data_IF_945912314431
#
_entry.id   IF_945912314431
#
_cell.length_a   1.000
_cell.length_b   1.000
_cell.length_c   1.000
_cell.angle_alpha   90.00
_cell.angle_beta   90.00
_cell.angle_gamma   90.00
#
_symmetry.space_group_name_H-M   'P 1'
#
loop_
_entity.id
_entity.type
_entity.pdbx_description
1 polymer ?
#
# COMPACT_ATOMS: atom_id res chain seq x y z
N UNK A 1 7.76 -0.42 16.86
CA UNK A 1 7.66 1.02 15.79
C UNK A 1 6.94 0.24 15.22
N UNK A 2 5.44 1.39 14.52
CA UNK A 2 4.22 0.70 13.87
C UNK A 2 4.95 0.42 12.23
N UNK A 3 4.05 -0.14 11.25
CA UNK A 3 4.24 -0.54 9.91
C UNK A 3 4.52 0.84 9.27
N UNK A 4 3.46 1.89 9.64
CA UNK A 4 3.13 3.08 9.02
C UNK A 4 4.47 3.93 9.07
N UNK A 5 5.32 3.56 10.48
CA UNK A 5 6.53 4.59 10.86
C UNK A 5 7.47 3.93 9.85
N UNK A 6 7.49 2.25 9.75
CA UNK A 6 8.96 1.73 9.09
C UNK A 6 8.22 2.37 7.64
N UNK A 7 7.31 2.08 6.91
CA UNK A 7 7.45 2.64 5.60
C UNK A 7 7.88 3.92 5.38
N UNK A 8 7.54 4.89 6.42
CA UNK A 8 7.84 6.68 6.13
C UNK A 8 9.31 6.29 6.28
N UNK A 9 10.30 5.57 6.98
CA UNK A 9 11.77 5.72 6.91
C UNK A 9 12.20 4.86 5.49
N UNK A 10 11.77 4.10 5.10
CA UNK A 10 11.98 3.15 3.94
C UNK A 10 11.68 3.80 2.93
N UNK A 11 10.67 5.36 2.73
CA UNK A 11 10.43 6.19 1.90
C UNK A 11 11.48 7.23 1.89
N UNK A 12 11.71 7.79 3.00
CA UNK A 12 12.61 9.05 3.42
C UNK A 12 14.20 8.35 3.00
N UNK A 13 14.81 6.75 3.35
CA UNK A 13 15.81 6.20 2.81
C UNK A 13 15.92 6.25 1.41
N UNK A 14 15.14 6.18 0.50
CA UNK A 14 15.04 6.55 -0.93
C UNK A 14 15.76 4.56 -1.31
N UNK A 15 16.04 3.61 -0.67
CA UNK A 15 16.20 2.40 -1.45
C UNK A 15 14.52 1.74 -1.43
N UNK A 16 14.88 0.62 -2.41
CA UNK A 16 13.86 -0.33 -3.03
C UNK A 16 12.51 -0.02 -3.03
N UNK A 17 12.42 1.43 -3.99
CA UNK A 17 11.43 1.93 -4.26
C UNK A 17 10.04 1.32 -4.72
N UNK A 18 10.68 -0.31 -5.42
CA UNK A 18 9.11 -0.56 -5.31
C UNK A 18 9.15 -1.62 -4.64
N UNK A 19 9.56 -1.98 -3.90
CA UNK A 19 9.07 -3.12 -2.66
C UNK A 19 8.68 -2.01 -1.66
N UNK A 20 9.12 -0.81 -1.92
CA UNK A 20 7.69 0.21 -1.11
C UNK A 20 6.95 0.66 -1.40
N UNK A 21 6.75 0.95 -2.83
CA UNK A 21 5.37 0.77 -3.47
C UNK A 21 4.52 -0.15 -3.32
N UNK A 22 4.89 -1.51 -3.09
CA UNK A 22 3.81 -2.48 -3.00
C UNK A 22 3.52 -2.29 -1.54
N UNK A 23 3.96 -1.84 -0.11
CA UNK A 23 4.02 -1.45 1.19
C UNK A 23 2.62 -0.31 0.43
N UNK A 24 2.95 0.55 -0.12
CA UNK A 24 1.67 1.69 0.24
C UNK A 24 0.58 1.19 -0.90
N UNK A 25 0.57 0.39 -1.76
CA UNK A 25 -0.56 -0.04 -2.23
C UNK A 25 -1.54 -1.25 -1.27
N UNK A 26 -1.24 -1.66 -0.51
CA UNK A 26 -1.23 -2.78 0.40
C UNK A 26 -1.97 -1.90 1.26
N UNK A 27 -1.49 -0.90 2.12
CA UNK A 27 -1.76 0.13 2.82
C UNK A 27 -2.92 0.77 2.80
N UNK A 28 -2.89 1.26 1.59
CA UNK A 28 -4.33 1.79 0.69
C UNK A 28 -5.44 0.97 0.65
N UNK A 29 -4.94 -0.01 -0.05
CA UNK A 29 -6.20 -0.81 -0.03
C UNK A 29 -6.63 -1.53 1.55
N UNK A 30 -6.08 -1.87 2.22
CA UNK A 30 -6.39 -2.26 3.77
C UNK A 30 -7.61 -0.53 4.29
N UNK A 31 -6.86 0.43 3.92
CA UNK A 31 -7.82 1.76 4.30
C UNK A 31 -8.77 1.98 3.48
N UNK A 32 -8.90 1.53 2.27
CA UNK A 32 -10.22 2.01 1.20
C UNK A 32 -11.43 0.81 1.49
N UNK A 33 -11.10 -0.76 1.88
CA UNK A 33 -11.21 -2.20 1.50
C UNK A 33 -11.80 -2.01 0.40
N UNK A 34 -10.60 -1.54 -0.39
CA UNK A 34 -10.37 -2.47 -1.93
C UNK A 34 -9.70 -3.40 -1.71
N UNK A 35 -9.64 -4.35 -3.01
CA UNK A 35 -9.21 -5.62 -3.10
C UNK A 35 -7.61 -5.14 -3.38
N UNK A 36 -6.71 -6.17 -2.73
CA UNK A 36 -5.28 -6.09 -2.94
C UNK A 36 -5.57 -7.47 -3.56
N UNK A 37 -4.14 -7.14 -4.61
CA UNK A 37 -3.33 -8.37 -5.26
C UNK A 37 -2.75 -9.55 -4.32
N UNK A 38 -2.57 -10.46 -3.65
CA UNK A 38 -1.49 -11.10 -2.75
C UNK A 38 -0.18 -11.14 -3.89
N UNK A 39 0.24 -11.27 -4.54
CA UNK A 39 1.04 -11.89 -5.56
C UNK A 39 2.40 -10.52 -4.99
N UNK A 40 2.56 -9.32 -5.62
CA UNK A 40 3.43 -8.03 -4.87
C UNK A 40 4.00 -9.14 -4.22
N UNK A 41 3.42 -9.08 -2.75
CA UNK A 41 3.98 -9.50 -1.63
C UNK A 41 5.10 -10.70 -1.30
N UNK A 42 4.88 -11.79 -2.49
CA UNK A 42 6.04 -12.99 -2.73
C UNK A 42 7.34 -12.48 -3.23
N UNK A 43 7.23 -10.67 -3.55
CA UNK A 43 8.24 -10.87 -4.16
C UNK A 43 8.86 -9.43 -3.58
N UNK A 44 8.24 -9.28 -2.27
CA UNK A 44 8.90 -8.77 -1.34
C UNK A 44 10.09 -9.66 -0.08
N UNK A 45 11.20 -8.59 -0.09
CA UNK A 45 12.30 -9.06 0.55
C UNK A 45 11.70 -9.40 1.93
N UNK A 46 12.56 -9.97 2.65
CA UNK A 46 12.17 -10.56 4.38
C UNK A 46 12.00 -9.16 4.83
N UNK A 47 12.87 -7.97 4.73
CA UNK A 47 12.06 -6.81 5.96
C UNK A 47 10.78 -6.29 5.33
N UNK A 48 10.83 -6.18 4.23
CA UNK A 48 9.24 -5.42 3.46
C UNK A 48 7.94 -6.31 3.69
N UNK A 49 8.21 -7.71 3.33
CA UNK A 49 7.21 -8.65 3.84
C UNK A 49 7.08 -8.95 5.54
N UNK A 50 7.83 -8.90 6.51
CA UNK A 50 7.23 -8.57 7.74
C UNK A 50 6.86 -7.17 7.70
N UNK A 51 7.32 -6.42 7.45
CA UNK A 51 6.48 -4.92 7.49
C UNK A 51 5.09 -5.40 7.05
N UNK A 52 4.54 -5.51 5.85
CA UNK A 52 3.39 -5.99 5.06
C UNK A 52 2.51 -6.50 6.20
N UNK A 53 2.70 -7.92 6.83
CA UNK A 53 2.13 -8.50 7.93
C UNK A 53 2.19 -7.75 9.04
N UNK A 54 3.11 -7.07 9.44
CA UNK A 54 2.67 -6.02 10.67
C UNK A 54 1.71 -4.95 10.18
N UNK A 55 1.54 -4.55 9.04
CA UNK A 55 0.58 -3.64 8.69
C UNK A 55 -0.92 -3.96 8.69
N UNK A 56 -1.30 -5.79 8.06
CA UNK A 56 -2.34 -6.45 8.38
C UNK A 56 -2.56 -6.64 9.80
N UNK A 57 -1.83 -6.82 10.35
CA UNK A 57 -2.07 -6.87 11.66
C UNK A 57 -1.94 -6.11 13.20
N UNK A 58 -2.12 -4.73 12.53
CA UNK A 58 -2.58 -3.38 13.02
C UNK A 58 -3.66 -2.91 12.06
N UNK A 59 -3.90 -3.00 11.37
CA UNK A 59 -5.68 -3.49 10.85
C UNK A 59 -6.44 -3.83 11.48
N UNK A 60 -5.82 -5.14 11.54
CA UNK A 60 -7.52 -6.12 12.40
C UNK A 60 -7.31 -5.87 13.47
N UNK A 61 -6.36 -5.49 14.41
CA UNK A 61 -6.27 -5.08 15.66
C UNK A 61 -7.33 -3.25 16.20
N UNK A 62 -7.00 -2.71 15.42
CA UNK A 62 -7.51 -1.16 15.72
C UNK A 62 -8.99 -0.95 14.80
N UNK A 63 -8.96 -1.06 13.72
CA UNK A 63 -10.21 -0.86 12.73
C UNK A 63 -10.02 1.02 12.56
N UNK A 64 -9.00 1.90 13.16
CA UNK A 64 -8.54 2.84 13.68
C UNK A 64 -7.49 3.05 12.82
N UNK A 65 -6.69 2.05 12.10
CA UNK A 65 -5.96 3.50 11.27
C UNK A 65 -5.93 4.88 11.42
N UNK A 66 -6.00 5.42 12.63
CA UNK A 66 -6.56 6.48 13.16
C UNK A 66 -5.86 7.67 11.58
N UNK A 67 -6.46 7.73 10.98
CA UNK A 67 -7.51 9.03 10.47
C UNK A 67 -6.68 10.88 10.00
N UNK A 68 -5.43 10.53 10.79
CA UNK A 68 -4.65 11.72 10.71
C UNK A 68 -2.63 11.90 10.23
N UNK A 69 -2.56 10.54 9.62
CA UNK A 69 -1.57 10.82 9.19
C UNK A 69 -1.17 10.71 8.31
N UNK A 70 -0.77 12.79 7.98
CA UNK A 70 0.23 13.00 6.45
C UNK A 70 0.77 11.81 5.64
N UNK A 71 1.08 10.76 6.36
CA UNK A 71 1.53 9.95 5.07
C UNK A 71 0.60 9.06 4.18
N UNK A 72 -1.00 8.85 4.99
CA UNK A 72 -2.17 7.98 4.18
C UNK A 72 -2.87 9.02 3.20
N UNK A 73 -2.07 10.72 3.55
CA UNK A 73 -2.76 11.59 2.22
C UNK A 73 -1.88 11.79 1.33
N UNK A 74 -0.43 11.07 1.35
CA UNK A 74 0.26 10.90 0.32
C UNK A 74 0.01 9.60 -0.28
N UNK A 75 -0.04 8.44 0.59
CA UNK A 75 -0.25 7.24 -0.44
C UNK A 75 -1.57 7.50 -0.80
N UNK A 76 -2.33 7.75 -0.69
CA UNK A 76 -4.07 8.62 -1.17
C UNK A 76 -3.55 8.81 -2.59
N UNK A 77 -2.68 10.27 -2.12
CA UNK A 77 -2.22 10.29 -3.60
C UNK A 77 -1.56 10.18 -4.62
N UNK A 78 -0.42 8.89 -4.06
CA UNK A 78 0.28 8.30 -4.99
C UNK A 78 -0.80 7.10 -5.30
N UNK A 79 -1.49 6.14 -4.64
CA UNK A 79 -1.93 4.89 -5.08
C UNK A 79 -2.98 5.47 -6.17
N UNK A 80 -3.79 6.61 -6.28
CA UNK A 80 -4.47 7.04 -7.64
C UNK A 80 -4.22 6.76 -8.46
N UNK A 81 -2.75 7.36 -8.48
CA UNK A 81 -1.63 7.41 -10.34
C UNK A 81 -1.41 6.06 -10.73
N UNK A 82 -1.65 5.37 -9.53
CA UNK A 82 -0.81 3.52 -9.68
C UNK A 82 -1.92 2.74 -10.28
N UNK A 83 -3.57 3.15 -8.91
CA UNK A 83 -4.86 2.59 -9.62
C UNK A 83 -5.30 2.84 -11.15
N UNK A 84 -5.19 3.70 -11.62
CA UNK A 84 -5.31 4.68 -12.63
C UNK A 84 -4.60 3.91 -14.01
N UNK A 85 -3.57 3.49 -13.55
CA UNK A 85 -2.41 3.04 -14.40
C UNK A 85 -2.72 1.11 -14.77
N UNK A 86 -3.26 0.46 -13.62
CA UNK A 86 -3.95 -0.91 -13.47
C UNK A 86 -5.53 -1.51 -14.04
N UNK A 87 -6.48 -0.25 -13.69
CA UNK A 87 -7.32 0.22 -14.42
C UNK A 87 -7.95 -0.39 -15.44
N UNK A 88 -8.43 -2.17 -15.88
CA UNK A 88 -8.99 -2.39 -17.02
C UNK A 88 -9.79 -1.39 -17.91
N UNK A 89 -9.11 -1.06 -19.04
CA UNK A 89 -9.55 -0.23 -20.16
C UNK A 89 -10.89 -0.40 -20.44
N UNK A 90 -11.78 0.46 -20.51
CA UNK A 90 -13.05 0.44 -20.83
C UNK A 90 -13.33 -0.31 -21.75
N UNK A 91 -13.43 -1.77 -21.56
CA UNK A 91 -13.79 -2.37 -23.07
C UNK A 91 -14.61 -1.34 -24.05
N UNK A 92 -14.54 -0.84 -25.47
CA UNK A 92 -15.34 -0.13 -25.94
C UNK A 92 -15.95 -1.26 -26.57
N UNK A 93 -17.27 -2.04 -26.72
CA UNK A 93 -18.31 -2.78 -26.78
C UNK A 93 -18.70 -2.26 -28.49
N UNK A 94 -17.68 -1.98 -29.36
CA UNK A 94 -18.79 -1.46 -30.54
C UNK A 94 -20.18 -2.36 -30.60
N UNK A 95 -21.04 -2.01 -31.36
CA UNK A 95 -22.24 -2.49 -31.38
C UNK A 95 -23.12 -1.76 -32.58
#
# INVERSE_FOLDING_TARGET
MNAAKKIRLYLQSGQDAAQVEILLQLAFSLQTGKPFQLQPLHDLDEPYFDTALQLIREWHLDHHIASRSKLLEMIYARGQRVAARNAPSPVVTEH
#
